data_IF_776899414143
#
_entry.id   IF_776899414143
#
_cell.length_a   1.000
_cell.length_b   1.000
_cell.length_c   1.000
_cell.angle_alpha   90.00
_cell.angle_beta   90.00
_cell.angle_gamma   90.00
#
_symmetry.space_group_name_H-M   'P 1'
#
loop_
_entity.id
_entity.type
_entity.pdbx_description
1 polymer ?
#
# COMPACT_ATOMS: atom_id res chain seq x y z
N UNK A 1 -3.41 -8.73 -4.10
CA UNK A 1 -4.41 -9.09 -4.72
C UNK A 1 -5.31 -8.22 -4.29
N UNK A 2 -5.05 -7.13 -3.55
CA UNK A 2 -6.33 -6.14 -3.21
C UNK A 2 -6.53 -5.42 -4.47
N UNK A 3 -5.41 -4.99 -5.58
CA UNK A 3 -6.20 -4.75 -7.43
C UNK A 3 -7.58 -5.37 -7.78
N UNK A 4 -8.08 -6.28 -7.34
CA UNK A 4 -9.04 -7.33 -6.86
C UNK A 4 -10.84 -6.21 -7.05
N UNK A 5 -10.09 -5.06 -6.45
CA UNK A 5 -11.15 -3.85 -6.36
C UNK A 5 -11.52 -3.25 -7.88
N UNK A 6 -10.81 -3.59 -9.06
CA UNK A 6 -11.32 -3.76 -10.33
C UNK A 6 -12.54 -3.89 -10.68
N UNK A 7 -12.61 -5.38 -10.09
CA UNK A 7 -13.94 -6.06 -9.86
C UNK A 7 -15.14 -5.29 -9.84
N UNK A 8 -14.96 -4.07 -9.16
CA UNK A 8 -16.06 -3.56 -9.01
C UNK A 8 -15.75 -2.32 -8.64
N UNK A 9 -14.59 -1.59 -9.13
CA UNK A 9 -14.54 -0.35 -9.40
C UNK A 9 -15.31 0.36 -10.60
N UNK A 10 -15.15 1.27 -10.93
CA UNK A 10 -15.05 2.15 -12.02
C UNK A 10 -14.09 2.93 -13.23
N UNK A 11 -14.29 3.83 -13.80
CA UNK A 11 -13.38 4.64 -14.17
C UNK A 11 -13.37 5.96 -13.76
N UNK A 12 -14.56 6.27 -13.12
CA UNK A 12 -14.73 7.64 -12.47
C UNK A 12 -14.07 7.59 -10.88
N UNK A 13 -13.57 6.12 -10.64
CA UNK A 13 -13.40 6.16 -9.06
C UNK A 13 -11.77 5.94 -9.35
N UNK A 14 -11.52 5.62 -10.46
CA UNK A 14 -9.94 4.94 -10.59
C UNK A 14 -9.66 3.67 -10.77
N UNK A 15 -10.68 2.78 -11.18
CA UNK A 15 -10.43 1.43 -10.57
C UNK A 15 -11.21 0.99 -11.70
N UNK A 16 -10.52 1.36 -13.05
CA UNK A 16 -10.82 0.41 -14.18
C UNK A 16 -9.27 -0.01 -14.76
N UNK A 17 -9.78 -1.27 -13.88
CA UNK A 17 -8.58 -2.08 -14.27
C UNK A 17 -8.56 -3.30 -15.64
N UNK A 18 -9.84 -3.09 -16.44
CA UNK A 18 -10.17 -3.75 -17.85
C UNK A 18 -9.72 -3.14 -19.17
N UNK A 19 -9.74 -1.97 -18.76
CA UNK A 19 -9.91 -1.03 -20.05
C UNK A 19 -8.63 -0.76 -20.22
N UNK A 20 -8.31 -0.79 -21.60
CA UNK A 20 -7.21 -0.27 -22.40
C UNK A 20 -5.65 0.99 -21.96
N UNK A 21 -7.07 2.15 -21.42
CA UNK A 21 -7.19 3.30 -21.28
C UNK A 21 -7.36 3.56 -20.27
N UNK A 22 -7.70 2.72 -18.93
CA UNK A 22 -8.84 2.83 -18.07
C UNK A 22 -8.18 3.07 -16.68
N UNK A 23 -8.60 4.36 -16.28
CA UNK A 23 -7.68 5.34 -15.04
C UNK A 23 -7.97 4.26 -13.56
N UNK A 24 -6.71 3.78 -13.42
CA UNK A 24 -6.44 2.62 -12.60
C UNK A 24 -5.44 3.68 -11.40
N UNK A 25 -5.18 4.77 -11.02
CA UNK A 25 -4.77 6.00 -10.08
C UNK A 25 -5.21 5.31 -8.46
N UNK A 26 -6.38 4.72 -8.30
CA UNK A 26 -6.75 4.14 -7.12
C UNK A 26 -6.66 3.08 -6.94
N UNK A 27 -5.78 2.05 -7.81
CA UNK A 27 -5.96 0.56 -7.94
C UNK A 27 -4.00 0.08 -7.43
N UNK A 28 -3.61 0.71 -7.78
CA UNK A 28 -1.93 0.41 -7.66
C UNK A 28 -1.34 1.59 -8.12
N UNK A 29 0.48 1.61 -7.67
CA UNK A 29 1.30 3.03 -8.03
C UNK A 29 1.60 3.18 -6.48
N UNK A 30 2.72 3.88 -6.08
CA UNK A 30 3.39 4.38 -5.12
C UNK A 30 2.52 5.25 -3.99
N UNK A 31 2.40 4.98 -3.17
CA UNK A 31 1.46 5.68 -1.78
C UNK A 31 2.06 6.03 -1.01
N UNK A 32 1.25 7.51 -1.17
CA UNK A 32 1.58 8.76 -0.31
C UNK A 32 0.44 9.30 1.34
N UNK A 33 1.13 9.70 2.22
CA UNK A 33 0.27 10.82 2.81
C UNK A 33 -0.70 11.71 2.78
N UNK A 34 -1.88 11.49 2.58
CA UNK A 34 -2.62 12.35 2.55
C UNK A 34 -2.98 13.51 3.63
N UNK A 35 -3.44 14.24 3.27
CA UNK A 35 -3.65 15.58 4.51
C UNK A 35 -2.58 16.35 4.98
N UNK A 36 -1.48 16.05 4.69
CA UNK A 36 -0.07 16.91 5.30
C UNK A 36 0.25 17.00 3.41
N UNK A 37 1.15 17.76 3.62
CA UNK A 37 2.35 18.44 2.49
C UNK A 37 2.85 17.01 1.77
N UNK A 38 2.96 16.94 0.08
CA UNK A 38 3.07 15.61 -0.29
C UNK A 38 4.75 15.99 -0.57
N UNK A 39 6.13 14.93 0.14
CA UNK A 39 7.31 15.23 0.45
C UNK A 39 8.17 15.44 -1.39
N UNK A 40 7.67 16.60 -2.18
CA UNK A 40 8.27 16.56 -3.40
C UNK A 40 9.61 15.65 -3.78
N UNK A 41 10.18 15.64 -2.92
CA UNK A 41 11.62 14.57 -3.00
C UNK A 41 11.71 13.83 -2.91
N UNK A 42 10.71 13.02 -2.57
CA UNK A 42 10.49 11.37 -2.46
C UNK A 42 8.92 10.70 -3.52
N UNK A 43 8.50 11.87 -3.82
CA UNK A 43 7.25 11.25 -4.35
C UNK A 43 7.51 10.74 -5.79
N UNK A 44 7.30 10.58 -6.66
CA UNK A 44 7.09 9.95 -7.66
C UNK A 44 6.53 11.11 -9.30
N UNK A 45 6.92 11.47 -9.43
CA UNK A 45 6.38 12.93 -11.09
C UNK A 45 5.92 14.30 -9.74
N UNK A 46 6.75 14.75 -8.98
CA UNK A 46 6.09 15.61 -7.83
C UNK A 46 5.88 16.81 -8.69
N UNK A 47 5.89 17.32 -9.48
CA UNK A 47 5.30 18.38 -10.68
C UNK A 47 4.12 18.24 -10.64
N UNK A 48 3.38 17.19 -10.56
CA UNK A 48 1.75 17.16 -10.49
C UNK A 48 1.02 17.10 -9.27
N UNK A 49 1.94 17.43 -8.18
CA UNK A 49 1.70 17.56 -6.66
C UNK A 49 0.91 19.27 -6.70
N UNK A 50 0.85 19.75 -7.56
CA UNK A 50 0.38 20.91 -8.13
C UNK A 50 -1.02 20.90 -8.59
N UNK A 51 -1.27 19.84 -9.33
CA UNK A 51 -2.89 19.67 -9.03
C UNK A 51 -3.56 19.19 -8.41
N UNK A 52 -3.19 18.84 -7.20
CA UNK A 52 -4.01 17.91 -6.34
C UNK A 52 -4.17 19.29 -5.70
N UNK A 53 -5.87 19.54 -5.39
CA UNK A 53 -6.49 20.45 -4.61
C UNK A 53 -5.78 20.91 -3.01
N UNK A 54 -5.59 19.95 -2.34
CA UNK A 54 -5.29 19.81 -1.19
C UNK A 54 -3.71 20.63 -0.75
N UNK A 55 -2.80 20.25 -1.89
CA UNK A 55 -1.77 21.50 -2.10
C UNK A 55 -1.82 23.04 -2.20
N UNK A 56 -3.07 23.14 -2.49
CA UNK A 56 -3.73 25.06 -2.20
C UNK A 56 -3.68 25.01 -0.72
N UNK A 57 -4.56 23.97 -0.05
CA UNK A 57 -5.38 23.92 0.88
C UNK A 57 -4.70 24.61 2.32
N UNK A 58 -4.10 25.17 3.25
CA UNK A 58 -3.25 25.22 3.78
C UNK A 58 -3.67 24.67 5.09
N UNK A 59 -4.71 24.03 5.16
CA UNK A 59 -5.07 22.35 6.67
C UNK A 59 -4.39 21.72 5.76
N UNK A 60 -3.82 20.89 4.72
CA UNK A 60 -3.50 19.75 4.12
C UNK A 60 -2.13 20.07 3.57
N UNK A 61 -1.71 21.09 2.99
CA UNK A 61 -0.23 21.68 3.11
C UNK A 61 0.92 22.83 3.77
N UNK A 62 0.73 21.71 4.78
CA UNK A 62 1.72 22.06 6.32
C UNK A 62 2.57 20.47 6.03
N UNK A 63 3.62 20.66 6.80
CA UNK A 63 4.53 19.81 7.07
C UNK A 63 4.01 18.55 7.93
N UNK A 64 2.72 18.78 8.83
CA UNK A 64 1.66 17.90 9.83
C UNK A 64 0.57 18.02 8.97
N UNK A 65 0.37 18.86 8.49
CA UNK A 65 -1.68 18.72 8.14
C UNK A 65 -2.43 18.41 9.01
N UNK A 66 -3.19 17.62 9.03
CA UNK A 66 -4.38 17.19 10.09
C UNK A 66 -3.67 16.38 11.07
N UNK A 67 -2.29 15.93 11.19
CA UNK A 67 -1.73 14.98 11.96
C UNK A 67 -1.21 15.93 13.08
N UNK A 68 -0.70 15.09 14.29
CA UNK A 68 0.09 15.60 14.88
C UNK A 68 1.26 14.83 14.98
N UNK A 69 2.30 15.58 15.23
CA UNK A 69 3.56 15.56 15.02
C UNK A 69 3.90 14.14 16.36
N UNK A 70 4.83 13.13 15.32
CA UNK A 70 5.06 11.72 16.03
C UNK A 70 3.82 10.88 16.33
N UNK A 71 2.86 10.99 15.52
CA UNK A 71 1.64 10.25 15.90
C UNK A 71 1.51 8.63 15.93
N UNK A 72 2.65 8.15 15.06
CA UNK A 72 2.78 7.22 14.05
C UNK A 72 1.93 6.87 12.92
N UNK A 73 3.12 6.14 12.34
CA UNK A 73 2.12 5.84 10.93
C UNK A 73 0.61 5.17 10.83
N UNK A 74 0.40 4.53 11.81
CA UNK A 74 -0.92 3.90 11.74
C UNK A 74 -2.20 4.89 12.28
N UNK A 75 -1.96 6.32 12.35
CA UNK A 75 -2.86 7.38 12.45
C UNK A 75 -2.73 7.76 10.94
N UNK A 76 -1.64 7.59 10.20
CA UNK A 76 -1.70 8.15 8.90
C UNK A 76 -2.45 7.61 7.90
N UNK A 77 -3.05 8.73 6.86
CA UNK A 77 -4.02 8.15 5.90
C UNK A 77 -2.82 7.97 4.72
N UNK A 78 -2.84 7.03 3.94
CA UNK A 78 -2.01 7.02 2.64
C UNK A 78 -3.05 7.14 1.53
N UNK A 79 -2.64 7.48 0.58
CA UNK A 79 -3.10 7.30 -0.64
C UNK A 79 -3.69 6.20 -0.81
N UNK A 80 -5.67 5.99 -1.41
CA UNK A 80 -6.13 4.64 -1.35
C UNK A 80 -5.86 3.60 -2.52
N UNK A 81 -5.60 2.64 -2.35
CA UNK A 81 -4.79 1.93 -3.36
C UNK A 81 -5.46 -0.12 -2.81
N UNK A 82 -4.31 -0.65 -3.00
CA UNK A 82 -4.21 -1.77 -3.19
C UNK A 82 -4.02 -2.35 -1.85
N UNK A 83 -2.53 -1.69 -1.44
CA UNK A 83 -2.23 -1.96 -0.01
C UNK A 83 -3.23 -1.63 1.01
N UNK A 84 -4.13 -0.27 1.36
CA UNK A 84 -5.14 -0.42 2.34
C UNK A 84 -6.24 -1.22 1.96
N UNK A 85 -6.74 -1.29 1.25
CA UNK A 85 -7.60 -2.52 0.52
C UNK A 85 -7.38 -3.76 1.42
N UNK A 86 -5.99 -4.49 0.91
CA UNK A 86 -5.83 -5.47 1.08
C UNK A 86 -5.52 -5.90 2.66
N UNK A 87 -5.01 -4.71 3.47
CA UNK A 87 -4.90 -4.67 4.93
C UNK A 87 -6.13 -5.05 5.48
N UNK A 88 -7.05 -3.95 5.36
CA UNK A 88 -8.44 -4.22 5.93
C UNK A 88 -9.15 -5.86 5.50
N UNK A 89 -9.54 -5.79 4.08
CA UNK A 89 -9.59 -6.83 4.35
C UNK A 89 -9.33 -8.54 4.87
N UNK A 90 -7.60 -8.45 4.86
CA UNK A 90 -7.60 -9.54 5.60
C UNK A 90 -7.26 -9.57 7.55
N UNK A 91 -7.53 -8.12 7.84
CA UNK A 91 -7.81 -7.83 9.70
C UNK A 91 -9.39 -8.13 9.30
N UNK A 92 -10.00 -7.65 8.79
CA UNK A 92 -11.67 -8.24 8.58
C UNK A 92 -12.16 -9.57 8.51
N UNK A 93 -11.26 -10.37 8.19
CA UNK A 93 -11.54 -11.76 7.68
C UNK A 93 -10.79 -12.25 9.10
N UNK A 94 -9.81 -11.98 10.30
CA UNK A 94 -9.57 -12.21 11.07
C UNK A 94 -8.06 -13.34 11.11
N UNK A 95 -7.59 -12.99 10.11
CA UNK A 95 -6.44 -13.41 9.94
C UNK A 95 -5.40 -13.59 10.50
N UNK A 96 -4.60 -14.73 11.02
CA UNK A 96 -3.85 -15.35 12.51
C UNK A 96 -2.27 -14.95 11.37
N UNK A 97 -2.13 -13.82 10.53
CA UNK A 97 -0.81 -13.19 10.07
C UNK A 97 -0.41 -12.39 11.33
N UNK A 98 1.15 -12.34 11.42
CA UNK A 98 1.64 -11.77 12.18
C UNK A 98 1.61 -10.10 11.99
N UNK A 99 1.85 -9.31 12.97
CA UNK A 99 1.85 -7.91 12.55
C UNK A 99 2.65 -7.31 11.30
N UNK A 100 4.07 -8.13 11.12
CA UNK A 100 4.86 -7.72 10.35
C UNK A 100 4.33 -7.83 8.94
N UNK A 101 3.96 -9.09 9.01
CA UNK A 101 3.02 -9.60 7.58
C UNK A 101 2.34 -8.80 7.08
N UNK A 102 1.04 -8.18 8.04
CA UNK A 102 0.25 -7.02 7.59
C UNK A 102 0.75 -5.52 7.35
N UNK A 103 1.97 -5.52 8.07
CA UNK A 103 2.78 -3.93 7.58
C UNK A 103 3.40 -3.94 6.42
N UNK A 104 4.23 -5.14 6.02
CA UNK A 104 4.09 -5.22 4.60
C UNK A 104 3.49 -5.03 3.40
N UNK A 105 1.82 -5.90 3.74
CA UNK A 105 1.10 -5.40 3.06
C UNK A 105 0.46 -3.65 3.09
N UNK A 106 0.28 -3.62 3.97
CA UNK A 106 -0.30 -2.52 4.22
C UNK A 106 0.42 -1.25 3.85
N UNK A 107 2.19 -1.04 3.43
CA UNK A 107 2.95 -0.17 3.41
C UNK A 107 3.76 -0.56 2.08
N UNK A 108 3.37 -1.68 1.37
CA UNK A 108 4.85 -1.90 0.36
C UNK A 108 4.57 -0.88 -0.56
N UNK A 109 3.75 -0.49 -0.81
CA UNK A 109 4.08 0.83 -2.12
C UNK A 109 4.54 2.13 -1.29
N UNK A 110 4.38 2.37 -0.49
CA UNK A 110 4.80 3.56 0.55
C UNK A 110 6.21 4.09 0.31
N UNK A 111 6.62 4.17 -0.93
CA UNK A 111 7.80 4.59 -1.41
C UNK A 111 8.82 5.76 -0.32
N UNK A 112 7.93 6.91 -0.61
CA UNK A 112 8.59 7.82 0.18
C UNK A 112 9.05 7.48 1.69
N UNK A 113 7.68 7.03 2.42
CA UNK A 113 8.25 6.34 3.67
C UNK A 113 9.25 5.04 3.56
N UNK A 114 9.22 4.19 3.09
CA UNK A 114 10.12 2.95 3.18
C UNK A 114 11.85 2.86 2.72
N UNK A 115 11.44 3.58 1.66
CA UNK A 115 12.93 3.82 0.25
C UNK A 115 13.63 5.46 0.54
N UNK A 116 12.76 6.20 0.74
CA UNK A 116 13.33 7.73 0.37
C UNK A 116 13.56 8.06 2.05
N UNK A 117 12.87 7.55 3.21
CA UNK A 117 12.92 8.14 4.43
C UNK A 117 12.05 9.41 4.65
N UNK A 118 10.77 9.40 4.25
CA UNK A 118 10.10 10.74 4.02
C UNK A 118 9.10 10.41 5.40
N UNK A 119 8.58 11.43 5.95
CA UNK A 119 7.35 11.13 6.64
C UNK A 119 8.23 11.36 8.44
N UNK A 120 9.31 11.32 8.87
CA UNK A 120 10.32 11.29 9.83
C UNK A 120 9.49 11.86 11.02
N UNK A 121 9.01 12.79 10.14
CA UNK A 121 7.99 14.02 11.79
C UNK A 121 6.65 13.99 11.94
N UNK A 122 6.34 12.60 11.36
CA UNK A 122 4.95 11.92 11.54
C UNK A 122 5.09 10.59 12.25
N UNK A 123 6.75 9.90 12.39
CA UNK A 123 6.94 8.49 12.47
C UNK A 123 7.05 8.38 14.48
N UNK A 124 6.34 7.51 15.19
CA UNK A 124 6.49 6.61 16.27
C UNK A 124 8.02 6.05 16.23
N UNK A 125 8.43 6.15 17.38
CA UNK A 125 9.76 5.29 17.39
C UNK A 125 9.65 3.92 17.35
N UNK A 126 8.75 3.30 17.47
CA UNK A 126 8.57 1.93 16.72
C UNK A 126 8.37 1.36 14.89
N UNK A 127 8.09 2.88 14.89
CA UNK A 127 8.03 2.72 13.16
C UNK A 127 9.40 2.14 11.80
N UNK A 128 10.49 2.66 13.10
CA UNK A 128 11.76 2.16 12.29
C UNK A 128 11.95 0.58 11.75
N UNK A 129 11.91 -0.15 13.07
CA UNK A 129 11.45 -1.91 13.07
C UNK A 129 10.91 -2.03 12.03
N UNK A 130 9.60 -1.70 11.58
CA UNK A 130 8.39 -2.04 10.58
C UNK A 130 9.10 -1.63 9.19
N UNK A 131 9.68 -0.66 8.69
CA UNK A 131 10.33 -0.28 8.18
C UNK A 131 11.53 -0.97 7.21
N UNK A 132 12.34 -1.73 8.35
CA UNK A 132 13.16 -2.93 8.28
C UNK A 132 12.22 -4.08 7.33
N UNK A 133 11.18 -4.65 8.13
CA UNK A 133 10.42 -5.78 7.40
C UNK A 133 10.04 -5.11 6.00
N UNK A 134 9.71 -3.79 5.69
CA UNK A 134 8.71 -3.52 4.58
C UNK A 134 10.11 -3.39 3.29
N UNK A 135 11.02 -2.99 3.88
CA UNK A 135 12.12 -3.30 3.26
C UNK A 135 12.84 -4.03 2.58
N UNK A 136 12.66 -5.55 3.32
CA UNK A 136 13.11 -6.89 3.36
C UNK A 136 12.33 -7.30 1.96
N UNK A 137 10.79 -7.39 2.69
CA UNK A 137 9.64 -7.64 1.29
C UNK A 137 9.66 -7.06 0.33
N UNK A 138 10.00 -5.67 0.01
CA UNK A 138 9.86 -4.99 -1.16
C UNK A 138 11.19 -5.70 -1.90
N UNK A 139 12.07 -6.26 -1.49
CA UNK A 139 13.25 -6.92 -2.07
C UNK A 139 12.87 -8.43 -3.42
N UNK A 140 11.95 -8.97 -2.36
CA UNK A 140 11.32 -10.08 -3.20
C UNK A 140 10.12 -9.13 -4.14
N UNK A 141 9.39 -8.32 -3.93
CA UNK A 141 8.60 -7.53 -4.91
C UNK A 141 8.90 -7.41 -5.79
N UNK A 142 10.42 -6.33 -5.87
CA UNK A 142 10.99 -5.84 -6.97
C UNK A 142 11.58 -6.35 -7.71
N UNK A 143 12.60 -7.57 -7.01
CA UNK A 143 13.44 -8.08 -8.11
C UNK A 143 13.18 -9.76 -8.70
N UNK A 144 11.48 -9.80 -8.23
CA UNK A 144 11.81 -11.40 -8.80
C UNK A 144 10.48 -11.27 -9.87
N UNK A 145 10.19 -9.90 -10.10
CA UNK A 145 9.25 -9.95 -12.00
C UNK A 145 9.89 -10.22 -12.78
N UNK A 146 9.56 -11.23 -13.35
CA UNK A 146 10.53 -11.88 -14.75
C UNK A 146 9.30 -12.27 -15.33
N UNK A 147 8.86 -11.47 -16.87
CA UNK A 147 8.16 -11.92 -17.75
C UNK A 147 7.96 -13.66 -18.05
N UNK A 148 9.94 -13.78 -18.09
CA UNK A 148 9.53 -15.31 -18.87
C UNK A 148 9.88 -16.61 -18.03
N UNK A 149 9.10 -16.05 -16.42
CA UNK A 149 9.21 -17.29 -15.74
C UNK A 149 8.05 -18.58 -15.99
N UNK A 150 8.80 -19.69 -15.71
CA UNK A 150 8.41 -20.90 -16.07
C UNK A 150 7.77 -21.71 -14.89
N UNK A 151 7.33 -20.91 -14.08
CA UNK A 151 6.61 -21.55 -12.51
C UNK A 151 5.29 -22.19 -12.92
N UNK A 152 5.57 -23.83 -12.09
CA UNK A 152 4.34 -24.63 -12.17
C UNK A 152 3.33 -24.19 -11.32
N UNK A 153 2.53 -23.52 -11.47
CA UNK A 153 1.52 -23.31 -10.59
C UNK A 153 0.32 -24.27 -9.70
N UNK A 154 0.22 -25.37 -10.63
CA UNK A 154 -0.13 -26.19 -9.73
C UNK A 154 0.55 -26.98 -9.02
N UNK A 155 1.89 -27.20 -9.54
CA UNK A 155 2.48 -27.69 -8.66
C UNK A 155 3.06 -27.19 -7.10
N UNK A 156 3.00 -25.82 -7.43
CA UNK A 156 2.98 -24.71 -6.22
C UNK A 156 1.78 -24.68 -5.52
N UNK A 157 0.51 -25.06 -6.24
CA UNK A 157 -0.70 -24.26 -5.48
C UNK A 157 -1.13 -25.28 -3.92
N UNK A 158 -1.01 -26.05 -4.05
CA UNK A 158 -0.58 -27.44 -2.56
C UNK A 158 0.48 -27.07 -1.41
N UNK A 159 1.13 -26.25 -1.71
CA UNK A 159 2.04 -25.45 -0.77
C UNK A 159 0.94 -24.01 -0.49
N UNK A 160 0.74 -23.49 -0.94
CA UNK A 160 0.37 -22.33 -0.58
C UNK A 160 -1.24 -22.29 0.32
N UNK A 161 -1.52 -23.21 -0.81
CA UNK A 161 -3.33 -23.18 -0.15
C UNK A 161 -2.81 -23.57 1.27
N UNK A 162 -1.99 -24.66 1.41
CA UNK A 162 -1.81 -25.09 3.18
C UNK A 162 -1.53 -23.81 3.92
N UNK A 163 -0.54 -22.75 3.44
CA UNK A 163 -0.32 -21.44 4.06
C UNK A 163 -1.42 -20.86 4.24
N UNK A 164 -2.55 -20.95 3.29
CA UNK A 164 -3.71 -19.75 3.54
C UNK A 164 -4.73 -20.39 4.42
N UNK A 165 -4.52 -21.66 4.72
CA UNK A 165 -5.39 -22.46 5.47
C UNK A 165 -4.75 -22.02 7.06
N UNK A 166 -3.56 -22.84 6.96
CA UNK A 166 -2.72 -22.30 8.50
C UNK A 166 -3.11 -21.00 8.70
N UNK A 167 -3.33 -19.90 7.80
CA UNK A 167 -2.99 -18.30 8.06
C UNK A 167 -4.91 -17.59 8.69
N UNK A 168 -5.86 -18.71 8.59
CA UNK A 168 -6.91 -18.21 8.55
C UNK A 168 -7.76 -17.45 7.42
N UNK A 169 -7.26 -18.27 6.22
CA UNK A 169 -7.32 -17.30 5.23
C UNK A 169 -7.48 -18.83 3.90
N UNK A 170 -7.68 -19.77 3.89
CA UNK A 170 -7.95 -21.17 3.11
C UNK A 170 -9.56 -21.20 2.81
N UNK A 171 -10.76 -20.75 3.87
CA UNK A 171 -11.90 -20.47 3.27
C UNK A 171 -12.63 -19.58 2.66
N UNK A 172 -13.70 -19.50 2.11
CA UNK A 172 -14.26 -18.33 1.81
C UNK A 172 -14.30 -16.73 2.71
N UNK A 173 -13.86 -16.10 2.20
CA UNK A 173 -13.38 -14.63 2.46
C UNK A 173 -14.23 -13.86 2.48
N UNK A 174 -14.68 -12.69 2.90
CA UNK A 174 -15.26 -11.12 2.85
C UNK A 174 -14.56 -10.21 1.92
N UNK A 175 -14.70 -9.68 1.06
CA UNK A 175 -14.00 -8.85 0.35
C UNK A 175 -14.83 -7.61 0.23
#
# INVERSE_FOLDING_TARGET
>A
MGKIMFLWGHSKDGQDGYSPNGKQWALGGDTFVVGCQIPSEAVVFPEFNELNPDMSDPRYNTECGIYEPHCGIDKLMFAWGHDEYMYRMLVGNNTTLPREALDMIRYHSAYPWHDKGAYKHLMAPDDEERIEWVKLFNRFDLYTKDEENDLKLDELWPYYKNLCEKYGLGGKLKW
#
